data_IF_018522819047
#
_entry.id   IF_018522819047
#
_cell.length_a   1.000
_cell.length_b   1.000
_cell.length_c   1.000
_cell.angle_alpha   90.00
_cell.angle_beta   90.00
_cell.angle_gamma   90.00
#
_symmetry.space_group_name_H-M   'P 1'
#
loop_
_entity.id
_entity.type
_entity.pdbx_description
1 polymer ?
#
# COMPACT_ATOMS: atom_id res chain seq x y z
N UNK A 1 -5.47 9.38 0.01
CA UNK A 1 -4.16 9.32 -0.65
C UNK A 1 -3.58 9.65 -1.92
N UNK A 2 -2.29 9.54 -1.73
CA UNK A 2 -1.62 10.77 -3.21
C UNK A 2 -1.97 9.96 -4.27
N UNK A 3 -1.78 8.72 -4.58
CA UNK A 3 -2.15 8.11 -5.54
C UNK A 3 -3.33 8.28 -6.27
N UNK A 4 -4.47 7.64 -5.35
CA UNK A 4 -5.80 8.24 -6.05
C UNK A 4 -6.35 9.59 -6.21
N UNK A 5 -5.84 10.67 -5.04
CA UNK A 5 -5.89 11.65 -5.55
C UNK A 5 -5.39 12.09 -6.81
N UNK A 6 -4.24 11.84 -7.09
CA UNK A 6 -3.76 12.25 -8.13
C UNK A 6 -4.18 11.59 -9.38
N UNK A 7 -4.34 9.80 -9.91
CA UNK A 7 -5.37 9.33 -10.69
C UNK A 7 -6.64 9.89 -10.83
N UNK A 8 -7.65 10.45 -9.90
CA UNK A 8 -9.14 11.19 -10.14
C UNK A 8 -8.56 12.84 -10.96
N UNK A 9 -7.46 13.06 -10.83
CA UNK A 9 -7.32 14.15 -11.60
C UNK A 9 -6.82 14.47 -12.43
N UNK A 10 -6.16 13.63 -13.16
CA UNK A 10 -5.29 13.51 -14.32
C UNK A 10 -5.94 12.34 -15.32
N UNK A 11 -6.87 11.39 -14.85
CA UNK A 11 -7.31 10.09 -15.74
C UNK A 11 -7.42 10.69 -16.65
N UNK A 12 -7.21 10.02 -17.77
CA UNK A 12 -7.74 10.35 -18.82
C UNK A 12 -9.32 9.61 -19.59
N UNK A 13 -9.29 8.42 -18.83
CA UNK A 13 -10.21 7.45 -18.50
C UNK A 13 -10.94 7.83 -17.55
N UNK A 14 -12.68 8.09 -17.72
CA UNK A 14 -13.45 8.38 -17.20
C UNK A 14 -13.96 7.33 -16.17
N UNK A 15 -13.76 5.83 -16.20
CA UNK A 15 -14.12 4.84 -15.36
C UNK A 15 -12.74 4.57 -14.70
N UNK A 16 -11.53 5.10 -14.86
CA UNK A 16 -10.69 4.86 -13.99
C UNK A 16 -10.43 5.96 -13.13
N UNK A 17 -10.89 7.27 -13.75
CA UNK A 17 -10.51 8.43 -12.50
C UNK A 17 -12.44 8.35 -11.48
N UNK A 18 -13.47 8.18 -12.21
CA UNK A 18 -14.60 7.32 -11.10
C UNK A 18 -13.71 6.72 -10.07
N UNK A 19 -13.69 5.65 -10.09
CA UNK A 19 -12.95 4.46 -9.27
C UNK A 19 -12.01 5.25 -8.38
N UNK A 20 -11.03 6.11 -8.64
CA UNK A 20 -9.91 6.60 -8.33
C UNK A 20 -10.60 7.97 -7.11
N UNK A 21 -11.52 8.95 -8.06
CA UNK A 21 -12.09 9.61 -7.02
C UNK A 21 -13.19 9.42 -5.86
N UNK A 22 -13.86 7.40 -5.95
CA UNK A 22 -14.26 6.62 -4.73
C UNK A 22 -13.13 6.36 -3.65
N UNK A 23 -11.99 6.03 -4.50
CA UNK A 23 -10.92 5.36 -3.72
C UNK A 23 -10.32 6.33 -2.89
N UNK A 24 -10.24 7.41 -3.12
CA UNK A 24 -9.64 8.62 -2.31
C UNK A 24 -10.34 8.86 -2.02
N UNK A 25 -11.34 9.05 -0.69
CA UNK A 25 -11.94 9.07 0.22
C UNK A 25 -12.27 8.09 1.59
N UNK A 26 -12.35 6.79 0.76
CA UNK A 26 -11.59 5.80 1.62
C UNK A 26 -10.49 5.63 1.95
N UNK A 27 -9.44 5.71 1.34
CA UNK A 27 -8.25 5.74 1.74
C UNK A 27 -7.53 6.71 3.02
N UNK A 28 -8.77 7.78 2.49
CA UNK A 28 -8.22 9.12 3.26
C UNK A 28 -8.67 8.59 4.81
N UNK A 29 -9.87 7.74 5.00
CA UNK A 29 -10.02 7.32 6.30
C UNK A 29 -9.23 6.17 6.62
N UNK A 30 -8.94 5.10 5.90
CA UNK A 30 -7.90 3.90 6.15
C UNK A 30 -6.76 4.49 6.51
N UNK A 31 -6.28 5.47 6.41
CA UNK A 31 -4.76 6.38 6.74
C UNK A 31 -4.90 6.91 7.60
N UNK A 32 -6.33 8.05 8.53
CA UNK A 32 -6.15 8.31 9.83
C UNK A 32 -6.03 7.57 10.55
N UNK A 33 -7.26 6.59 10.46
CA UNK A 33 -7.38 5.26 11.22
C UNK A 33 -5.80 4.40 11.70
N UNK A 34 -5.15 3.75 10.22
CA UNK A 34 -4.10 3.53 10.93
C UNK A 34 -2.66 4.58 11.47
N UNK A 35 -2.65 5.61 10.81
CA UNK A 35 -2.36 6.71 11.72
C UNK A 35 -2.58 7.09 13.53
N UNK A 36 -3.71 7.21 13.67
CA UNK A 36 -3.68 7.07 15.21
C UNK A 36 -3.52 5.70 15.65
N UNK A 37 -3.33 4.58 14.81
CA UNK A 37 -3.54 3.56 16.25
C UNK A 37 -1.97 3.10 15.84
N UNK A 38 -1.10 3.71 14.75
CA UNK A 38 0.72 3.54 14.43
C UNK A 38 1.00 4.62 15.68
N UNK A 39 0.45 5.82 16.07
CA UNK A 39 0.72 7.34 17.14
C UNK A 39 0.60 6.41 18.63
N UNK A 40 -1.02 5.83 18.53
CA UNK A 40 -1.02 4.92 20.04
C UNK A 40 -0.94 3.89 20.48
N UNK A 41 0.17 3.31 20.14
CA UNK A 41 0.90 1.63 19.74
C UNK A 41 2.56 2.39 20.63
N UNK A 42 2.97 3.25 19.48
CA UNK A 42 4.38 3.64 19.59
C UNK A 42 4.59 4.64 20.99
N UNK A 43 3.84 5.74 21.38
CA UNK A 43 3.82 6.70 22.01
C UNK A 43 2.74 5.58 23.11
N UNK A 44 2.47 4.71 23.52
CA UNK A 44 1.73 4.41 24.25
C UNK A 44 2.86 3.40 25.26
N UNK A 45 2.70 2.32 25.83
CA UNK A 45 3.22 1.32 26.71
C UNK A 45 4.95 1.20 26.41
N UNK A 46 5.51 0.63 27.38
CA UNK A 46 7.01 -0.24 26.76
C UNK A 46 6.68 -1.09 25.99
N UNK A 47 6.26 -2.03 25.97
CA UNK A 47 5.86 -2.94 25.62
C UNK A 47 4.91 -2.62 24.09
N UNK A 48 4.15 -2.31 23.92
CA UNK A 48 2.96 -1.41 22.66
C UNK A 48 4.39 -0.85 21.57
N UNK A 49 4.94 0.08 22.07
CA UNK A 49 6.31 0.75 21.32
C UNK A 49 7.07 -0.34 20.93
N UNK A 50 8.00 -1.48 21.74
CA UNK A 50 8.50 -2.64 21.20
C UNK A 50 7.87 -3.17 20.19
N UNK A 51 6.26 -3.57 20.32
CA UNK A 51 5.84 -4.43 19.03
C UNK A 51 5.75 -3.39 17.76
N UNK A 52 5.40 -2.09 18.02
CA UNK A 52 5.08 -1.33 16.89
C UNK A 52 6.66 -1.38 16.12
N UNK A 53 7.85 -1.21 16.96
CA UNK A 53 8.90 -1.30 16.35
C UNK A 53 9.85 -2.41 15.88
N UNK A 54 9.50 -3.40 16.13
CA UNK A 54 9.28 -5.44 15.63
C UNK A 54 8.66 -4.73 14.10
N UNK A 55 7.31 -4.39 14.30
CA UNK A 55 6.66 -4.56 13.18
C UNK A 55 6.69 -3.56 12.33
N UNK A 56 7.87 -2.20 12.04
CA UNK A 56 8.08 -1.94 11.10
C UNK A 56 9.05 -2.46 10.87
N UNK A 57 9.91 -2.69 11.78
CA UNK A 57 11.32 -3.53 11.43
C UNK A 57 10.91 -4.48 9.98
N UNK A 58 9.97 -6.00 10.09
CA UNK A 58 9.45 -6.73 9.64
C UNK A 58 9.06 -6.29 8.34
N UNK A 59 8.30 -5.19 8.15
CA UNK A 59 7.39 -4.73 7.42
C UNK A 59 8.14 -3.18 6.05
N UNK A 60 9.41 -3.28 6.55
CA UNK A 60 9.68 -1.76 5.93
C UNK A 60 10.76 -2.49 4.51
N UNK A 61 11.26 -3.82 4.71
CA UNK A 61 11.50 -4.02 3.04
C UNK A 61 10.74 -4.29 2.05
N UNK A 62 9.62 -4.12 2.20
CA UNK A 62 8.52 -3.98 0.95
C UNK A 62 7.84 -2.82 0.76
N UNK A 63 8.69 -2.01 1.22
CA UNK A 63 7.50 -0.68 1.07
C UNK A 63 7.97 -0.18 -0.59
N UNK A 64 9.22 -0.23 -0.66
CA UNK A 64 10.44 0.39 -2.08
C UNK A 64 9.42 -0.14 -3.23
N UNK A 65 8.65 -1.67 -3.37
CA UNK A 65 7.67 -1.72 -4.17
C UNK A 65 6.96 -1.09 -4.47
N UNK A 66 6.13 -0.60 -3.79
CA UNK A 66 5.04 0.55 -4.08
C UNK A 66 5.32 1.42 -5.18
N UNK A 67 6.30 1.97 -5.31
CA UNK A 67 7.09 2.91 -6.12
C UNK A 67 7.43 2.20 -7.70
N UNK A 68 7.80 1.12 -7.61
CA UNK A 68 8.38 -0.06 -9.06
C UNK A 68 7.16 0.39 -10.06
N UNK A 69 7.82 0.89 -11.12
CA UNK A 69 7.11 0.99 -12.44
C UNK A 69 7.45 -0.28 -13.55
N UNK A 70 6.42 -1.34 -13.45
CA UNK A 70 6.55 -2.16 -14.75
C UNK A 70 5.76 -1.29 -16.55
N UNK A 71 6.57 -2.98 -17.15
CA UNK A 71 5.99 -2.10 -18.47
C UNK A 71 4.37 -1.65 -18.46
N UNK A 72 3.48 -2.18 -17.51
CA UNK A 72 2.31 -2.03 -18.16
C UNK A 72 2.04 -0.46 -17.39
N UNK A 73 2.57 0.19 -15.95
CA UNK A 73 2.56 0.27 -15.51
C UNK A 73 2.93 1.83 -16.43
N UNK A 74 4.34 2.05 -17.03
CA UNK A 74 5.07 2.59 -18.08
C UNK A 74 3.66 3.34 -18.99
N UNK A 75 2.74 2.15 -19.74
CA UNK A 75 2.42 2.54 -20.70
C UNK A 75 0.92 3.33 -19.93
N UNK A 76 0.34 2.75 -18.68
CA UNK A 76 -0.63 3.72 -18.53
C UNK A 76 -0.29 5.40 -18.30
N UNK A 77 0.77 5.72 -17.63
CA UNK A 77 1.72 6.55 -17.11
C UNK A 77 1.40 7.74 -18.80
N UNK A 78 2.25 6.77 -19.67
CA UNK A 78 2.39 7.89 -20.99
C UNK A 78 1.46 8.13 -21.82
N UNK A 79 -0.26 7.38 -21.47
CA UNK A 79 -1.80 7.37 -22.24
C UNK A 79 -2.15 8.67 -21.38
N UNK A 80 -2.20 8.78 -19.93
CA UNK A 80 -2.19 9.72 -18.63
C UNK A 80 -3.28 9.40 -18.06
N UNK A 81 -3.29 8.03 -17.83
CA UNK A 81 -4.21 7.08 -17.16
C UNK A 81 -4.28 7.24 -15.44
N UNK A 82 -2.58 7.05 -15.23
CA UNK A 82 -2.12 7.14 -14.21
C UNK A 82 -0.98 7.82 -13.44
N UNK A 83 -0.52 8.23 -12.52
CA UNK A 83 0.58 9.03 -12.37
C UNK A 83 1.46 8.40 -11.85
N UNK A 84 2.69 8.72 -12.35
CA UNK A 84 4.22 8.17 -12.26
C UNK A 84 4.43 7.93 -10.54
N UNK A 85 3.99 6.64 -10.28
CA UNK A 85 4.33 5.65 -9.07
C UNK A 85 5.52 6.40 -8.37
N UNK A 86 6.80 6.96 -9.05
CA UNK A 86 8.01 7.77 -8.69
C UNK A 86 7.37 8.83 -8.07
N UNK A 87 6.81 9.51 -8.26
CA UNK A 87 6.26 11.18 -7.58
C UNK A 87 5.44 10.79 -6.49
N UNK A 88 4.74 10.23 -6.52
CA UNK A 88 4.20 9.26 -5.50
C UNK A 88 4.77 9.75 -4.14
N UNK A 89 6.32 8.66 -4.09
CA UNK A 89 6.94 8.46 -3.14
C UNK A 89 7.56 9.79 -2.09
N UNK A 90 8.32 10.94 -2.60
CA UNK A 90 7.81 12.57 -1.39
C UNK A 90 6.98 12.17 -0.82
N UNK A 91 5.98 12.26 -1.13
CA UNK A 91 4.26 12.64 -0.22
C UNK A 91 3.93 11.06 0.46
N UNK A 92 4.19 9.95 0.42
CA UNK A 92 4.39 8.93 1.14
C UNK A 92 5.56 8.97 1.89
N UNK A 93 6.82 9.56 2.09
CA UNK A 93 7.49 9.66 2.67
C UNK A 93 7.66 10.89 3.81
N UNK A 94 7.18 11.91 3.30
CA UNK A 94 6.49 12.95 4.38
C UNK A 94 5.50 12.91 5.39
N UNK A 95 4.34 11.57 4.78
CA UNK A 95 3.68 11.58 5.28
C UNK A 95 3.68 10.31 6.51
N UNK A 96 4.81 9.13 6.00
CA UNK A 96 4.91 8.38 6.94
C UNK A 96 6.10 8.34 8.16
N UNK A 97 6.63 9.61 7.80
CA UNK A 97 7.87 10.60 8.43
C UNK A 97 6.77 11.31 9.85
N UNK A 98 5.76 12.24 9.20
CA UNK A 98 5.16 13.16 10.47
C UNK A 98 4.10 11.89 11.10
N UNK A 99 3.94 10.30 10.94
CA UNK A 99 3.11 9.82 11.56
C UNK A 99 3.89 8.79 12.70
N UNK A 100 5.46 8.82 12.27
CA UNK A 100 6.45 8.35 12.87
C UNK A 100 6.92 9.49 13.85
N UNK A 101 7.24 10.10 13.55
CA UNK A 101 7.28 11.65 14.65
C UNK A 101 6.59 11.55 15.67
N UNK A 102 5.34 11.78 15.57
CA UNK A 102 4.10 11.74 16.16
C UNK A 102 4.07 10.59 17.47
N UNK A 103 4.55 9.22 16.55
CA UNK A 103 4.69 8.06 17.51
C UNK A 103 5.75 7.86 18.40
N UNK A 104 6.64 8.82 18.23
CA UNK A 104 7.93 8.64 18.97
C UNK A 104 8.94 7.42 18.34
N UNK A 105 8.38 7.19 16.80
CA UNK A 105 9.63 5.93 16.42
C UNK A 105 10.29 6.50 15.33
N UNK A 106 11.31 5.49 15.30
CA UNK A 106 12.08 5.51 14.16
C UNK A 106 12.31 5.15 13.06
N UNK A 107 12.43 6.08 11.72
CA UNK A 107 12.48 4.66 10.50
C UNK A 107 13.50 3.53 10.66
N UNK A 108 12.99 2.45 9.89
CA UNK A 108 13.74 1.78 9.78
C UNK A 108 14.74 1.57 9.06
N UNK A 109 16.12 1.30 9.35
CA UNK A 109 17.42 1.55 8.47
C UNK A 109 17.06 0.00 7.52
N UNK A 110 17.22 0.10 6.26
CA UNK A 110 17.04 -1.50 5.54
C UNK A 110 17.80 -1.47 4.43
N UNK A 111 18.37 -2.42 4.41
CA UNK A 111 19.86 -2.90 3.75
C UNK A 111 19.04 -3.93 2.61
N UNK A 112 18.20 -4.03 2.28
CA UNK A 112 17.41 -4.86 1.41
C UNK A 112 15.87 -4.75 1.29
N UNK A 113 15.52 -5.07 -0.02
CA UNK A 113 14.51 -4.46 -0.41
C UNK A 113 13.52 -5.56 -1.29
N UNK A 114 12.28 -5.79 -1.01
CA UNK A 114 11.58 -7.16 -1.27
C UNK A 114 11.05 -6.77 -2.79
N UNK A 115 11.12 -7.82 -3.92
CA UNK A 115 10.84 -6.66 -5.16
C UNK A 115 9.62 -8.31 -5.41
N UNK A 116 8.62 -8.13 -6.65
CA UNK A 116 8.52 -9.32 -7.39
C UNK A 116 6.79 -9.86 -7.38
N UNK A 117 6.07 -8.69 -6.83
CA UNK A 117 5.12 -9.19 -6.71
C UNK A 117 3.85 -8.73 -7.60
N UNK A 118 4.59 -7.30 -8.50
CA UNK A 118 4.17 -7.61 -9.98
C UNK A 118 4.04 -8.54 -11.19
N UNK A 119 5.24 -8.89 -11.25
CA UNK A 119 5.61 -10.23 -11.57
C UNK A 119 5.36 -11.72 -11.38
N UNK A 120 4.24 -12.03 -10.31
CA UNK A 120 3.62 -12.85 -10.25
C UNK A 120 4.45 -13.59 -9.49
N UNK A 121 5.92 -13.34 -8.53
CA UNK A 121 6.78 -13.20 -7.67
C UNK A 121 6.41 -13.14 -6.31
N UNK A 122 5.78 -14.11 -5.53
CA UNK A 122 5.16 -14.26 -4.21
C UNK A 122 5.61 -13.85 -3.49
N UNK A 123 5.63 -13.79 -1.79
CA UNK A 123 6.08 -14.77 -0.78
C UNK A 123 5.23 -15.97 -0.89
N UNK A 124 5.64 -16.96 0.17
CA UNK A 124 5.07 -18.36 0.59
C UNK A 124 3.93 -17.69 1.40
N UNK A 125 3.31 -16.70 1.56
CA UNK A 125 2.24 -16.65 2.21
C UNK A 125 1.00 -16.06 1.21
N UNK A 126 1.12 -15.98 -0.20
CA UNK A 126 -0.17 -15.82 -0.97
C UNK A 126 -0.78 -17.23 -1.55
N UNK A 127 0.07 -17.96 -1.71
CA UNK A 127 -0.38 -19.60 -1.91
C UNK A 127 -1.55 -20.12 -1.03
N UNK A 128 -1.31 -19.66 0.42
CA UNK A 128 -1.88 -20.00 1.56
C UNK A 128 -3.28 -19.24 1.38
N UNK A 129 -3.42 -17.94 1.45
CA UNK A 129 -4.49 -17.12 1.40
C UNK A 129 -5.48 -17.49 0.16
N UNK A 130 -4.76 -17.75 -0.98
CA UNK A 130 -5.64 -17.95 -1.99
C UNK A 130 -6.45 -19.41 -2.22
N UNK A 131 -5.34 -20.46 -1.62
CA UNK A 131 -6.22 -22.24 -1.36
C UNK A 131 -7.61 -21.85 -0.64
N UNK A 132 -7.65 -20.62 0.98
CA UNK A 132 -8.19 -20.23 1.17
C UNK A 132 -9.55 -19.60 0.37
N UNK A 133 -9.52 -18.45 -0.11
CA UNK A 133 -10.17 -17.57 -0.63
C UNK A 133 -11.15 -18.16 -1.61
N UNK A 134 -10.21 -18.70 -2.51
CA UNK A 134 -10.57 -19.63 -3.72
C UNK A 134 -11.40 -20.81 -3.56
N UNK A 135 -11.40 -21.69 -2.02
CA UNK A 135 -12.09 -22.91 -1.88
C UNK A 135 -13.48 -23.09 -2.17
N UNK A 136 -14.16 -22.18 -2.09
CA UNK A 136 -15.66 -22.34 -2.62
C UNK A 136 -15.71 -22.37 -4.07
N UNK A 137 -15.08 -21.00 -4.87
CA UNK A 137 -15.37 -20.88 -6.24
C UNK A 137 -14.72 -22.43 -6.96
N UNK A 138 -13.33 -22.68 -6.81
CA UNK A 138 -12.37 -24.08 -7.24
C UNK A 138 -13.59 -25.71 -7.22
N UNK A 139 -14.24 -25.25 -6.38
CA UNK A 139 -15.03 -26.82 -5.55
C UNK A 139 -16.06 -26.36 -6.42
N UNK A 140 -16.89 -25.65 -6.55
CA UNK A 140 -18.18 -25.54 -7.20
C UNK A 140 -17.77 -24.72 -8.74
N UNK A 141 -17.25 -24.51 -9.68
CA UNK A 141 -16.99 -23.62 -10.41
C UNK A 141 -18.06 -23.38 -11.36
N UNK A 142 -18.60 -22.40 -11.60
CA UNK A 142 -19.59 -21.20 -12.76
C UNK A 142 -21.09 -21.65 -11.82
N UNK A 143 -21.21 -21.62 -10.26
CA UNK A 143 -22.67 -21.43 -9.35
C UNK A 143 -22.34 -19.60 -9.75
N UNK A 144 -23.59 -19.41 -9.35
CA UNK A 144 -24.12 -18.01 -9.14
C UNK A 144 -24.09 -17.71 -7.45
N UNK A 145 -23.66 -16.60 -6.95
CA UNK A 145 -23.27 -16.04 -5.75
C UNK A 145 -24.09 -14.66 -5.35
#
# INVERSE_FOLDING_TARGET
>A
DPYWRETARISVDPAIAAVAAKAEKEAAYHLRHAAEWVVRLGDGTAESRRRAERALDALWPYTDELFDADAVEVALVADGAVPELASIRPVWEDTVERVLGRATLARPEVRWQQRGGRAGRHSEHLGFLLAELQYLQRTYPGATW
#
